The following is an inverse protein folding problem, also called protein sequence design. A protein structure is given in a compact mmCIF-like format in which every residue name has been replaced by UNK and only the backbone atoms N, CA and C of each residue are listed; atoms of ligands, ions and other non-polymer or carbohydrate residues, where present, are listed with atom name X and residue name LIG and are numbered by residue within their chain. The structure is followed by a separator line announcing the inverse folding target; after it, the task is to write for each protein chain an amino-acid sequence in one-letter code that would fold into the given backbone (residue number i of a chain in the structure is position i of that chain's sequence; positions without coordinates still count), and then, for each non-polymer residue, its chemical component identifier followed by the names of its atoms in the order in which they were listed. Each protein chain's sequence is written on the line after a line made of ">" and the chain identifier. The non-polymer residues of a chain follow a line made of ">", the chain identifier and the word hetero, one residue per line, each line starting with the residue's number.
data_IF_938958180958
#
_entry.id   IF_938958180958
#
_cell.length_a   1.000
_cell.length_b   1.000
_cell.length_c   1.000
_cell.angle_alpha   90.00
_cell.angle_beta   90.00
_cell.angle_gamma   90.00
#
_symmetry.space_group_name_H-M   'P 1'
#
loop_
_entity.id
_entity.type
_entity.pdbx_description
1 polymer ?
#
# COMPACT_ATOMS: atom_id res chain seq x y z
N UNK A 1 -8.36 -0.80 -33.04
CA UNK A 1 -8.90 -0.32 -31.08
C UNK A 1 -7.60 -1.22 -30.26
N UNK A 2 -7.61 -2.87 -30.75
CA UNK A 2 -7.22 -3.91 -29.02
C UNK A 2 -5.83 -3.56 -29.24
N UNK A 3 -5.27 -3.47 -30.20
CA UNK A 3 -3.60 -2.91 -30.05
C UNK A 3 -2.99 -2.15 -29.68
N UNK A 4 -3.27 -0.93 -29.57
CA UNK A 4 -3.36 0.35 -28.80
C UNK A 4 -3.59 0.36 -27.66
N UNK A 5 -4.53 -0.01 -26.97
CA UNK A 5 -5.23 -0.29 -25.87
C UNK A 5 -3.96 -1.27 -24.82
N UNK A 6 -3.47 -2.34 -25.42
CA UNK A 6 -2.17 -3.36 -25.11
C UNK A 6 -1.49 -2.50 -24.69
N UNK A 7 -0.70 -1.77 -25.07
CA UNK A 7 0.63 -0.53 -25.32
C UNK A 7 -0.25 0.05 -24.11
N UNK A 8 -0.73 0.90 -24.15
CA UNK A 8 -1.44 2.08 -23.33
C UNK A 8 -1.10 1.58 -21.60
N UNK A 9 -2.07 -0.20 -21.57
CA UNK A 9 -2.47 -1.04 -20.08
C UNK A 9 -0.51 -1.05 -19.84
N UNK A 10 0.47 -1.79 -20.44
CA UNK A 10 1.58 -2.07 -20.48
C UNK A 10 2.50 -0.57 -19.88
N UNK A 11 2.10 0.06 -20.61
CA UNK A 11 2.71 1.39 -20.33
C UNK A 11 2.80 2.17 -18.60
N UNK A 12 0.97 2.60 -18.60
CA UNK A 12 0.61 2.12 -16.77
C UNK A 12 1.36 1.56 -16.05
N UNK A 13 1.12 0.23 -16.60
CA UNK A 13 1.58 -0.89 -15.13
C UNK A 13 3.28 -0.90 -15.51
N UNK A 14 3.86 -0.63 -16.18
CA UNK A 14 5.15 -0.12 -15.92
C UNK A 14 5.68 0.89 -14.93
N UNK A 15 5.08 1.83 -15.10
CA UNK A 15 4.78 3.32 -14.74
C UNK A 15 4.65 3.02 -12.94
N UNK A 16 3.46 1.81 -12.70
CA UNK A 16 3.07 1.66 -11.76
C UNK A 16 4.10 1.03 -10.82
N UNK A 17 4.70 0.07 -11.33
CA UNK A 17 5.99 -0.89 -10.97
C UNK A 17 7.21 0.04 -10.48
N UNK A 18 7.36 1.01 -11.49
CA UNK A 18 8.55 1.60 -11.59
C UNK A 18 8.25 2.14 -9.58
N UNK A 19 7.52 2.77 -9.16
CA UNK A 19 7.01 3.40 -7.98
C UNK A 19 7.05 2.68 -6.57
N UNK A 20 7.22 1.22 -6.67
CA UNK A 20 6.94 0.35 -6.39
C UNK A 20 8.71 0.24 -5.53
N UNK A 21 9.70 0.49 -6.56
CA UNK A 21 11.14 0.77 -6.47
C UNK A 21 11.41 2.00 -6.53
N UNK A 22 10.67 3.32 -6.78
CA UNK A 22 11.69 4.33 -6.60
C UNK A 22 11.79 5.08 -5.55
N UNK A 23 11.22 4.26 -4.05
CA UNK A 23 12.00 4.98 -2.76
C UNK A 23 13.06 4.36 -2.14
N UNK A 24 14.37 4.62 -2.12
CA UNK A 24 15.31 4.61 -1.37
C UNK A 24 15.34 3.38 -0.18
N UNK A 25 14.45 3.54 1.12
CA UNK A 25 14.15 2.59 1.72
C UNK A 25 13.85 1.69 1.25
N UNK A 26 13.40 1.16 0.31
CA UNK A 26 12.16 -0.23 -0.49
C UNK A 26 12.94 -1.15 -0.75
N UNK A 27 12.89 -1.88 0.01
CA UNK A 27 13.51 -3.40 -0.26
C UNK A 27 11.94 -4.54 -0.61
N UNK A 28 11.95 -4.77 -1.96
CA UNK A 28 11.15 -5.33 -2.62
C UNK A 28 11.79 -6.90 -3.31
N UNK A 29 11.25 -8.34 -2.77
CA UNK A 29 11.87 -9.57 -3.36
C UNK A 29 10.99 -9.67 -4.60
N UNK A 30 11.65 -10.96 -4.93
CA UNK A 30 11.06 -11.19 -6.22
C UNK A 30 9.39 -11.64 -6.47
N UNK A 31 8.91 -12.77 -7.72
CA UNK A 31 8.21 -12.78 -8.16
C UNK A 31 6.89 -11.87 -7.61
N UNK A 32 6.83 -10.79 -8.33
CA UNK A 32 5.44 -9.57 -7.63
C UNK A 32 4.50 -10.31 -9.36
N UNK A 33 3.56 -10.03 -8.34
CA UNK A 33 2.33 -10.27 -9.46
C UNK A 33 1.33 -8.92 -9.08
N UNK A 34 1.01 -7.80 -10.33
CA UNK A 34 0.85 -6.71 -10.10
C UNK A 34 -0.58 -6.43 -11.11
N UNK A 35 -1.79 -6.55 -10.59
CA UNK A 35 -2.74 -6.33 -11.46
C UNK A 35 -3.55 -5.15 -12.23
N UNK A 36 -4.34 -4.97 -13.02
CA UNK A 36 -3.89 -3.75 -13.32
C UNK A 36 -4.74 -2.62 -12.83
N UNK A 37 -4.39 -1.37 -12.91
CA UNK A 37 -4.47 -0.16 -11.94
C UNK A 37 -4.57 0.02 -10.93
N UNK A 38 -3.21 -0.32 -10.45
CA UNK A 38 -2.87 -0.74 -8.71
C UNK A 38 -2.05 0.68 -8.76
N UNK A 39 -2.53 1.54 -7.93
CA UNK A 39 -1.41 2.51 -7.07
C UNK A 39 -0.56 2.37 -6.28
N UNK A 40 0.28 2.95 -6.30
CA UNK A 40 1.66 2.71 -5.63
C UNK A 40 2.02 4.32 -5.25
N UNK A 41 1.58 4.76 -3.82
CA UNK A 41 2.29 6.29 -3.70
C UNK A 41 3.18 5.96 -1.88
N UNK A 42 4.32 5.54 -2.43
CA UNK A 42 5.42 5.92 -1.44
C UNK A 42 5.90 7.38 -1.15
N UNK A 43 5.99 7.81 -0.51
CA UNK A 43 6.85 9.07 -0.18
C UNK A 43 8.27 9.23 0.13
N UNK A 44 8.78 9.95 -0.38
CA UNK A 44 10.09 10.26 -0.03
C UNK A 44 10.94 9.59 1.05
N UNK A 45 10.52 9.89 2.28
CA UNK A 45 11.31 9.80 3.86
C UNK A 45 10.49 8.81 4.12
N UNK A 46 9.73 7.95 3.66
CA UNK A 46 9.14 6.93 4.17
C UNK A 46 9.96 6.11 5.07
N UNK A 47 10.30 5.40 6.36
CA UNK A 47 11.10 5.19 7.10
C UNK A 47 11.44 3.66 6.61
N UNK A 48 10.78 2.94 6.28
CA UNK A 48 11.24 1.82 5.62
C UNK A 48 9.91 1.05 5.27
N UNK A 49 9.92 0.52 3.88
CA UNK A 49 8.80 -0.37 2.87
C UNK A 49 9.77 -1.84 2.65
N UNK A 50 9.41 -2.82 3.52
CA UNK A 50 9.84 -4.14 2.64
C UNK A 50 8.30 -5.04 2.59
N UNK A 51 8.99 -5.57 0.94
CA UNK A 51 7.96 -6.27 0.64
C UNK A 51 8.67 -7.64 -0.01
N UNK A 52 8.32 -8.76 0.87
CA UNK A 52 8.49 -10.36 0.53
C UNK A 52 8.51 -10.79 -0.91
N UNK A 53 9.47 -11.80 -1.08
CA UNK A 53 9.32 -12.41 -2.19
C UNK A 53 7.58 -12.90 -2.08
N UNK A 54 7.04 -13.16 -3.96
CA UNK A 54 6.00 -13.47 -3.83
C UNK A 54 4.75 -12.81 -3.87
N UNK A 55 4.68 -11.53 -3.48
CA UNK A 55 3.55 -10.62 -3.35
C UNK A 55 2.74 -10.38 -4.83
N UNK A 56 1.52 -10.91 -4.42
CA UNK A 56 0.31 -10.63 -5.45
C UNK A 56 -0.79 -9.88 -5.20
N UNK A 57 -1.29 -8.78 -5.96
CA UNK A 57 -2.37 -8.11 -5.53
C UNK A 57 -2.97 -8.07 -7.00
N UNK A 58 -4.26 -8.09 -7.19
CA UNK A 58 -5.09 -8.34 -8.34
C UNK A 58 -5.12 -6.85 -8.49
N UNK A 59 -6.79 -6.43 -9.43
CA UNK A 59 -6.95 -5.10 -9.32
C UNK A 59 -7.83 -3.76 -8.73
N UNK A 60 -7.10 -2.54 -9.30
CA UNK A 60 -7.56 -1.64 -8.56
C UNK A 60 -6.97 -1.74 -6.79
N UNK A 61 -5.83 -1.69 -6.24
CA UNK A 61 -5.21 -2.35 -5.52
C UNK A 61 -4.50 -0.68 -4.96
N UNK A 62 -4.81 -0.17 -3.80
CA UNK A 62 -3.56 0.64 -3.44
C UNK A 62 -2.83 0.70 -2.63
N UNK A 63 -1.70 1.24 -2.18
CA UNK A 63 -1.20 1.08 -1.37
C UNK A 63 -0.33 2.86 -0.89
N UNK A 64 -0.52 2.88 -0.21
CA UNK A 64 0.57 4.73 0.18
C UNK A 64 1.18 4.12 1.57
N UNK A 65 2.33 5.01 1.66
CA UNK A 65 3.17 5.22 2.84
C UNK A 65 3.84 6.20 2.60
N UNK A 66 3.91 7.27 3.87
CA UNK A 66 3.60 8.64 4.33
C UNK A 66 5.33 8.59 4.35
N UNK A 67 5.89 9.82 4.85
CA UNK A 67 7.03 9.95 5.43
C UNK A 67 7.01 9.26 6.77
N UNK A 68 7.91 8.73 7.82
CA UNK A 68 8.09 8.56 8.64
C UNK A 68 7.67 7.02 8.94
N UNK A 69 7.03 6.34 7.96
CA UNK A 69 6.19 5.30 8.55
C UNK A 69 7.15 4.17 7.99
N UNK A 70 6.35 2.92 8.07
CA UNK A 70 7.00 1.51 8.26
C UNK A 70 6.12 0.48 7.92
N UNK A 71 6.04 0.24 6.52
CA UNK A 71 5.67 -1.21 6.12
C UNK A 71 6.46 -2.31 5.66
N UNK A 72 5.83 -3.29 6.49
CA UNK A 72 6.05 -4.85 6.29
C UNK A 72 5.53 -5.76 5.79
N UNK A 73 5.75 -6.53 4.56
CA UNK A 73 4.63 -7.64 3.94
C UNK A 73 5.09 -8.52 3.78
N UNK A 74 5.27 -9.69 4.56
CA UNK A 74 6.03 -11.07 4.69
C UNK A 74 5.99 -11.52 3.03
N UNK A 75 6.55 -12.56 3.02
CA UNK A 75 6.38 -13.65 1.86
C UNK A 75 4.70 -14.04 1.28
N UNK A 76 4.85 -14.26 0.48
CA UNK A 76 3.79 -15.13 -0.82
C UNK A 76 2.36 -14.22 0.11
N UNK A 77 2.44 -12.98 0.34
CA UNK A 77 0.76 -11.90 0.91
C UNK A 77 0.44 -12.45 -0.47
N UNK A 78 -1.19 -12.34 -0.66
CA UNK A 78 -2.12 -12.09 -1.87
C UNK A 78 -3.18 -10.91 -1.22
N UNK A 79 -3.32 -10.04 -2.01
CA UNK A 79 -4.70 -8.98 -1.77
C UNK A 79 -5.95 -9.30 -3.38
N UNK A 80 -6.77 -9.44 -2.69
CA UNK A 80 -8.15 -9.57 -3.88
C UNK A 80 -8.15 -7.92 -4.48
N UNK A 81 -9.20 -7.98 -5.17
CA UNK A 81 -9.28 -6.52 -5.61
C UNK A 81 -9.68 -5.15 -5.29
N UNK A 82 -10.00 -4.63 -5.32
CA UNK A 82 -10.09 -3.13 -4.33
C UNK A 82 -9.66 -2.84 -2.82
N UNK A 83 -8.40 -3.56 -2.61
CA UNK A 83 -7.76 -3.84 -1.07
C UNK A 83 -7.01 -2.52 -1.34
N UNK A 84 -6.55 -1.85 -0.01
CA UNK A 84 -6.35 -0.97 0.36
C UNK A 84 -5.73 -0.78 1.51
N UNK A 85 -3.82 -0.26 1.87
CA UNK A 85 -3.35 -0.47 2.54
C UNK A 85 -2.66 1.33 2.76
N UNK A 86 -2.98 1.82 3.28
CA UNK A 86 -2.91 3.65 4.08
C UNK A 86 -1.92 3.59 5.50
N UNK A 87 -0.35 2.96 4.87
CA UNK A 87 0.50 3.19 6.01
C UNK A 87 1.56 4.52 6.26
N UNK A 88 0.39 5.40 7.70
CA UNK A 88 0.97 6.78 8.15
C UNK A 88 1.87 6.36 9.57
N UNK A 89 1.89 5.25 10.15
CA UNK A 89 2.59 5.12 11.21
C UNK A 89 3.46 3.70 11.15
N UNK A 90 3.08 2.38 10.96
CA UNK A 90 3.19 1.30 11.15
C UNK A 90 2.08 0.57 10.41
N UNK A 91 2.45 -0.82 9.70
CA UNK A 91 1.22 -1.71 9.08
C UNK A 91 2.18 -2.81 9.05
N UNK A 92 1.90 -4.03 9.65
CA UNK A 92 3.25 -5.55 9.84
C UNK A 92 2.22 -6.30 8.76
N UNK A 93 2.06 -7.17 8.17
CA UNK A 93 1.21 -8.55 7.77
C UNK A 93 2.11 -9.38 7.30
N UNK A 94 2.07 -10.94 8.06
CA UNK A 94 2.72 -11.60 7.76
C UNK A 94 2.39 -12.52 6.94
N UNK A 95 3.74 -13.23 6.85
CA UNK A 95 3.77 -14.31 5.72
C UNK A 95 2.68 -15.29 5.22
N UNK A 96 2.50 -15.64 3.92
CA UNK A 96 1.16 -16.14 3.67
C UNK A 96 -0.27 -15.98 4.01
N UNK A 97 -0.22 -14.42 4.08
CA UNK A 97 -1.78 -13.94 4.30
C UNK A 97 -2.10 -13.58 2.84
N UNK A 98 -3.61 -14.28 2.95
CA UNK A 98 -4.26 -14.06 1.84
C UNK A 98 -5.78 -12.89 2.38
N UNK A 99 -5.58 -11.61 1.68
CA UNK A 99 -6.93 -10.84 1.90
C UNK A 99 -7.78 -11.15 0.78
N UNK A 100 -9.68 -11.10 1.09
CA UNK A 100 -10.58 -10.86 0.29
C UNK A 100 -10.89 -9.73 -0.28
N UNK A 101 -11.66 -9.80 -1.09
CA UNK A 101 -12.01 -7.93 -2.06
C UNK A 101 -11.85 -6.78 -0.70
N UNK A 102 -12.12 -5.95 -1.19
CA UNK A 102 -12.10 -4.59 -0.26
C UNK A 102 -11.61 -4.70 0.72
N UNK A 103 -10.89 -5.35 1.38
CA UNK A 103 -9.91 -5.07 2.43
C UNK A 103 -9.16 -4.11 2.78
N UNK A 104 -9.82 -3.12 3.85
CA UNK A 104 -8.90 -1.73 3.89
C UNK A 104 -8.19 -1.63 4.82
N UNK A 105 -6.72 -1.21 5.65
CA UNK A 105 -5.72 -1.47 6.14
C UNK A 105 -5.22 -0.10 6.32
N UNK A 106 -5.69 0.98 7.45
CA UNK A 106 -5.78 2.81 7.80
C UNK A 106 -5.09 2.21 9.00
N UNK A 107 -3.95 2.57 9.36
CA UNK A 107 -3.42 2.88 10.54
C UNK A 107 -3.54 4.11 11.40
N UNK A 108 -4.53 5.03 10.84
CA UNK A 108 -4.34 6.63 11.23
C UNK A 108 -6.37 7.08 11.19
N UNK A 109 -6.52 8.26 12.15
CA UNK A 109 -7.63 8.52 11.85
C UNK A 109 -7.23 10.08 12.15
N UNK A 110 -8.43 11.20 11.03
CA UNK A 110 -7.84 12.57 11.08
C UNK A 110 -8.07 12.84 12.93
N UNK A 111 -7.17 13.89 13.40
CA UNK A 111 -7.23 14.45 14.67
C UNK A 111 -8.71 15.25 14.42
N UNK A 112 -9.24 15.56 15.49
CA UNK A 112 -10.47 16.13 15.57
C UNK A 112 -10.87 17.15 17.76
N UNK A 113 -11.27 17.82 17.00
CA UNK A 113 -11.44 18.57 18.38
C UNK A 113 -13.35 19.29 18.43
N UNK A 114 -13.97 19.15 19.78
CA UNK A 114 -15.31 19.09 19.71
C UNK A 114 -14.90 20.30 20.85
N UNK A 115 -13.98 21.13 21.30
CA UNK A 115 -13.95 22.45 21.99
C UNK A 115 -12.88 22.97 21.50
N UNK A 116 -12.98 24.37 21.41
CA UNK A 116 -14.86 25.08 21.79
C UNK A 116 -15.45 24.81 20.65
N UNK A 117 -14.79 24.44 19.01
CA UNK A 117 -16.38 23.55 18.36
C UNK A 117 -15.66 23.02 17.63
N UNK A 118 -16.74 21.86 16.96
CA UNK A 118 -16.42 20.88 16.19
C UNK A 118 -15.38 20.92 14.64
N UNK A 119 -14.24 20.49 15.19
CA UNK A 119 -13.26 20.97 14.15
C UNK A 119 -12.37 19.26 13.69
N UNK A 120 -12.51 19.09 11.99
CA UNK A 120 -11.15 18.12 12.18
C UNK A 120 -9.91 18.59 11.18
N UNK A 121 -9.06 18.05 11.46
CA UNK A 121 -7.55 18.52 11.06
C UNK A 121 -7.29 17.70 9.99
N UNK A 122 -7.43 18.20 8.51
CA UNK A 122 -6.84 17.51 7.57
C UNK A 122 -5.56 17.11 7.05
N UNK A 123 -4.53 17.52 8.00
CA UNK A 123 -3.02 16.88 7.84
C UNK A 123 -2.75 16.36 9.04
N UNK A 124 -3.54 16.60 9.93
CA UNK A 124 -2.84 15.84 11.58
C UNK A 124 -3.90 14.58 11.80
N UNK A 125 -2.89 13.69 12.22
CA UNK A 125 -3.61 12.21 12.42
C UNK A 125 -3.05 11.88 13.88
N UNK A 126 -4.42 10.89 14.25
CA UNK A 126 -3.88 10.10 15.21
C UNK A 126 -3.24 8.90 14.85
N UNK A 127 -2.38 8.05 15.24
CA UNK A 127 -2.09 6.57 14.62
C UNK A 127 -1.83 5.85 15.53
N UNK A 128 -1.88 4.31 15.25
CA UNK A 128 -1.69 3.26 16.09
C UNK A 128 -1.05 2.45 14.78
N UNK A 129 -0.40 1.14 15.39
CA UNK A 129 0.42 0.22 13.91
C UNK A 129 -0.78 -0.63 14.01
N UNK A 130 -0.90 -1.65 12.80
CA UNK A 130 -1.78 -2.95 13.09
C UNK A 130 -0.73 -4.00 12.38
N UNK A 131 -0.77 -4.70 13.03
CA UNK A 131 -0.65 -6.57 12.49
C UNK A 131 -1.11 -7.37 12.73
N UNK A 132 -1.31 -7.44 11.08
CA UNK A 132 -1.43 -8.97 10.82
C UNK A 132 -0.68 -10.39 10.80
N UNK A 133 -1.23 -11.36 11.53
CA UNK A 133 -0.21 -12.62 11.59
C UNK A 133 0.14 -13.08 10.69
N UNK A 134 0.52 -14.24 10.91
CA UNK A 134 0.84 -15.21 9.96
C UNK A 134 0.50 -16.21 9.58
N UNK A 135 0.17 -17.13 8.26
CA UNK A 135 -1.00 -18.80 8.12
C UNK A 135 0.53 -19.43 7.61
#
# INVERSE_FOLDING_TARGET
>A
MHFLSKIILKLLKKSSLKKLSSNPNSTIGGNLKIGDFCNFSFYPNAKKISIGSGFSIRKYCNILVSNDAELHIGNNVFMNNYCSINCLEKIEIGENTLFGEGVKLYDHNHQYSASPEFRVEHQKFNAAPIKIGKN
#
